data_IF_855408960452
#
_entry.id   IF_855408960452
#
_cell.length_a   1.000
_cell.length_b   1.000
_cell.length_c   1.000
_cell.angle_alpha   90.00
_cell.angle_beta   90.00
_cell.angle_gamma   90.00
#
_symmetry.space_group_name_H-M   'P 1'
#
loop_
_entity.id
_entity.type
_entity.pdbx_description
1 polymer ?
#
# COMPACT_ATOMS: atom_id res chain seq x y z
N UNK A 1 -5.40 -12.76 8.10
CA UNK A 1 -4.61 -13.53 7.18
C UNK A 1 -4.00 -15.02 7.45
N UNK A 2 -3.39 -15.76 6.22
CA UNK A 2 -3.49 -17.22 6.22
C UNK A 2 -1.42 -16.90 6.59
N UNK A 3 -0.85 -15.69 6.29
CA UNK A 3 0.82 -15.58 6.62
C UNK A 3 1.90 -16.40 6.13
N UNK A 4 1.10 -16.77 4.82
CA UNK A 4 2.46 -17.74 4.05
C UNK A 4 3.03 -16.63 2.82
N UNK A 5 4.65 -17.16 2.79
CA UNK A 5 4.91 -17.20 1.40
C UNK A 5 5.04 -17.66 0.49
N UNK A 6 4.86 -17.44 -0.93
CA UNK A 6 4.73 -18.00 -1.89
C UNK A 6 5.62 -18.06 -2.61
N UNK A 7 6.34 -18.63 -3.27
CA UNK A 7 7.14 -18.95 -4.71
C UNK A 7 6.56 -19.08 -5.14
N UNK A 8 6.86 -18.31 -6.56
CA UNK A 8 6.49 -18.94 -8.10
C UNK A 8 6.59 -18.70 -9.31
N UNK A 9 6.12 -18.84 -10.38
CA UNK A 9 6.08 -17.81 -11.80
C UNK A 9 5.16 -16.81 -12.17
N UNK A 10 4.98 -16.14 -12.62
CA UNK A 10 4.04 -14.99 -13.59
C UNK A 10 4.63 -14.99 -14.76
N UNK A 11 4.19 -15.64 -15.69
CA UNK A 11 4.44 -15.68 -17.08
C UNK A 11 6.29 -16.19 -17.01
N UNK A 12 6.87 -15.46 -17.39
CA UNK A 12 8.50 -15.93 -17.30
C UNK A 12 9.00 -14.76 -16.02
N UNK A 13 8.14 -14.48 -15.33
CA UNK A 13 8.56 -13.24 -14.46
C UNK A 13 9.18 -14.40 -13.15
N UNK A 14 9.94 -14.76 -12.15
CA UNK A 14 10.08 -15.21 -10.65
C UNK A 14 9.21 -14.43 -9.64
N UNK A 15 8.42 -14.67 -8.73
CA UNK A 15 7.76 -13.58 -7.86
C UNK A 15 7.76 -14.72 -6.66
N UNK A 16 7.60 -13.98 -5.44
CA UNK A 16 7.19 -14.35 -4.52
C UNK A 16 5.92 -13.02 -4.03
N UNK A 17 5.21 -14.25 -3.48
CA UNK A 17 3.88 -13.24 -3.23
C UNK A 17 3.67 -13.52 -1.49
N UNK A 18 3.44 -12.74 -0.43
CA UNK A 18 2.78 -12.85 0.94
C UNK A 18 1.63 -12.40 0.83
N UNK A 19 0.94 -13.80 1.00
CA UNK A 19 -0.49 -14.35 1.38
C UNK A 19 -0.73 -13.74 2.57
N UNK A 20 -0.96 -12.24 3.10
CA UNK A 20 -1.26 -11.75 4.03
C UNK A 20 -0.07 -10.20 4.40
N UNK A 21 -0.44 -9.98 5.59
CA UNK A 21 0.38 -8.95 5.91
C UNK A 21 0.35 -8.91 7.55
N UNK A 22 1.30 -8.05 8.16
CA UNK A 22 1.94 -8.41 9.88
C UNK A 22 1.26 -6.22 9.58
N UNK A 23 0.11 -6.24 10.45
CA UNK A 23 -0.17 -4.97 10.93
C UNK A 23 0.14 -4.89 12.08
N UNK A 24 0.33 -2.96 12.56
CA UNK A 24 1.26 -2.96 13.49
C UNK A 24 0.12 -2.89 14.89
N UNK A 25 -1.37 -2.49 14.57
CA UNK A 25 -2.45 -2.70 15.57
C UNK A 25 -2.79 -3.70 15.94
N UNK A 26 -2.27 -4.94 15.40
CA UNK A 26 -2.18 -6.60 16.13
C UNK A 26 -1.37 -6.76 17.04
N UNK A 27 -0.50 -5.97 17.49
CA UNK A 27 0.42 -5.57 18.45
C UNK A 27 1.74 -5.83 18.27
N UNK A 28 2.17 -6.48 16.83
CA UNK A 28 3.50 -6.12 16.32
C UNK A 28 4.41 -5.00 16.12
N UNK A 29 5.51 -5.69 16.35
CA UNK A 29 6.77 -3.45 16.79
C UNK A 29 6.52 -3.54 14.93
N UNK A 30 7.25 -2.57 14.71
CA UNK A 30 7.63 -1.64 13.41
C UNK A 30 8.53 -2.87 12.69
N UNK A 31 9.52 -3.29 13.49
CA UNK A 31 9.96 -3.92 12.90
C UNK A 31 9.81 -5.57 12.26
N UNK A 32 8.75 -6.18 13.26
CA UNK A 32 8.33 -7.76 13.09
C UNK A 32 7.30 -6.78 11.82
N UNK A 33 6.41 -6.07 11.52
CA UNK A 33 5.58 -5.94 10.38
C UNK A 33 6.42 -5.22 9.47
N UNK A 34 7.76 -5.01 9.12
CA UNK A 34 8.83 -5.65 8.23
C UNK A 34 9.61 -5.79 7.89
N UNK A 35 9.61 -7.00 8.93
CA UNK A 35 10.76 -8.09 8.84
C UNK A 35 10.77 -8.93 7.25
N UNK A 36 9.27 -8.90 7.08
CA UNK A 36 9.15 -9.96 5.28
C UNK A 36 9.93 -9.43 4.47
N UNK A 37 10.03 -8.24 4.47
CA UNK A 37 10.47 -7.16 2.99
C UNK A 37 12.40 -7.40 3.25
N UNK A 38 12.88 -7.20 4.35
CA UNK A 38 14.11 -7.75 4.53
C UNK A 38 14.35 -9.13 4.29
N UNK A 39 13.86 -10.26 4.31
CA UNK A 39 13.84 -11.41 4.02
C UNK A 39 13.66 -11.45 2.20
N UNK A 40 12.54 -10.82 1.29
CA UNK A 40 12.70 -10.75 0.38
C UNK A 40 14.25 -10.02 -0.35
N UNK A 41 14.30 -8.89 0.16
CA UNK A 41 15.76 -8.05 -0.20
C UNK A 41 16.69 -8.98 0.26
N UNK A 42 17.39 -10.26 0.57
CA UNK A 42 17.89 -11.09 1.02
C UNK A 42 17.88 -12.55 0.02
N UNK A 43 16.24 -12.37 -0.88
CA UNK A 43 16.51 -13.37 -1.66
C UNK A 43 16.61 -12.71 -3.02
N UNK A 44 16.79 -11.50 -3.09
CA UNK A 44 17.56 -10.87 -4.13
C UNK A 44 16.16 -9.52 -4.91
N UNK A 45 15.02 -9.78 -4.18
CA UNK A 45 14.03 -9.13 -4.90
C UNK A 45 14.24 -7.54 -4.66
N UNK A 46 14.24 -7.41 -6.30
CA UNK A 46 14.47 -5.54 -6.27
C UNK A 46 13.17 -4.87 -6.72
N UNK A 47 12.04 -5.41 -6.82
CA UNK A 47 10.91 -4.44 -7.41
C UNK A 47 9.69 -5.30 -6.13
N UNK A 48 8.94 -4.09 -5.53
CA UNK A 48 7.53 -4.70 -5.10
C UNK A 48 6.32 -4.10 -5.29
N UNK A 49 5.27 -4.71 -4.96
CA UNK A 49 4.01 -4.29 -5.68
C UNK A 49 3.50 -4.47 -4.20
N UNK A 50 2.66 -3.86 -3.63
CA UNK A 50 1.95 -3.35 -2.46
C UNK A 50 0.48 -3.16 -2.67
N UNK A 51 -0.65 -4.08 -2.45
CA UNK A 51 -1.84 -3.61 -1.89
C UNK A 51 -2.18 -2.98 -1.39
N UNK A 52 -3.59 -2.25 -0.76
CA UNK A 52 -4.01 -2.50 0.21
C UNK A 52 -5.88 -2.29 0.06
N UNK A 53 -6.91 -2.19 1.18
CA UNK A 53 -7.99 -1.37 1.09
C UNK A 53 -7.96 -0.50 1.97
N UNK A 54 -8.62 0.17 1.47
CA UNK A 54 -8.74 1.48 2.20
C UNK A 54 -10.03 2.27 2.35
N UNK A 55 -9.67 3.79 3.51
CA UNK A 55 -10.94 4.54 2.88
C UNK A 55 -11.06 5.47 2.54
N UNK A 56 -11.35 6.15 1.58
CA UNK A 56 -11.32 7.42 0.62
C UNK A 56 -11.30 8.70 0.92
N UNK A 57 -10.92 9.52 1.49
CA UNK A 57 -10.91 10.73 1.86
C UNK A 57 -11.31 12.00 0.55
N UNK A 58 -11.05 11.76 -0.18
CA UNK A 58 -11.00 12.59 -1.96
C UNK A 58 -12.10 12.28 -2.43
N UNK A 59 -13.40 13.38 -2.24
CA UNK A 59 -14.54 12.92 -2.88
C UNK A 59 -15.10 13.15 -4.21
N UNK A 60 -13.68 12.75 -5.30
CA UNK A 60 -14.37 12.02 -6.17
C UNK A 60 -14.28 10.69 -6.67
N UNK A 61 -13.47 10.16 -5.40
CA UNK A 61 -13.51 8.63 -5.24
C UNK A 61 -14.99 8.21 -4.64
N UNK A 62 -15.23 6.57 -5.28
CA UNK A 62 -16.47 5.95 -4.85
C UNK A 62 -15.46 4.54 -3.93
N UNK A 63 -16.41 3.65 -3.31
CA UNK A 63 -15.93 2.16 -2.79
C UNK A 63 -15.83 1.70 -4.28
N UNK A 64 -14.60 0.92 -4.37
CA UNK A 64 -14.68 0.18 -5.65
C UNK A 64 -13.26 0.63 -6.91
N UNK A 65 -12.69 2.27 -6.33
CA UNK A 65 -11.60 2.88 -6.98
C UNK A 65 -10.71 1.70 -6.17
N UNK A 66 -9.88 1.64 -7.78
CA UNK A 66 -8.65 1.75 -7.76
C UNK A 66 -7.64 3.05 -7.67
N UNK A 67 -6.56 3.11 -6.68
CA UNK A 67 -6.09 3.83 -6.98
C UNK A 67 -4.74 3.78 -6.90
N UNK A 68 -3.79 4.25 -7.22
CA UNK A 68 -2.45 4.55 -7.84
C UNK A 68 -1.74 5.61 -6.56
N UNK A 69 -0.51 5.13 -5.70
CA UNK A 69 0.05 5.34 -4.65
C UNK A 69 0.89 6.81 -5.65
N UNK A 70 1.10 7.63 -5.12
CA UNK A 70 2.13 8.46 -5.60
C UNK A 70 3.08 9.08 -4.13
N UNK A 71 2.49 9.20 -3.57
CA UNK A 71 3.27 9.37 -2.56
C UNK A 71 2.06 9.26 -0.81
N UNK A 72 3.02 8.98 0.23
CA UNK A 72 2.39 8.81 1.41
C UNK A 72 2.67 10.15 2.58
N UNK A 73 1.62 9.97 3.38
CA UNK A 73 1.90 10.52 4.86
C UNK A 73 1.92 10.05 5.97
N UNK A 74 2.84 9.82 6.47
CA UNK A 74 2.93 9.11 7.74
C UNK A 74 2.73 9.59 9.16
N UNK A 75 1.28 9.28 9.66
CA UNK A 75 0.57 9.30 10.85
C UNK A 75 0.67 8.12 11.68
N UNK A 76 1.59 7.40 11.31
CA UNK A 76 1.79 5.86 12.44
C UNK A 76 2.09 6.49 13.85
N UNK A 77 2.32 7.34 14.07
CA UNK A 77 3.32 7.79 15.23
C UNK A 77 4.76 7.07 15.57
N UNK A 78 4.94 6.78 14.65
CA UNK A 78 6.23 5.68 14.36
C UNK A 78 6.99 5.81 13.03
N UNK A 79 8.02 5.09 13.35
CA UNK A 79 8.76 5.04 12.26
C UNK A 79 9.83 3.49 11.64
N UNK A 80 9.74 2.50 11.19
CA UNK A 80 10.51 1.38 11.47
C UNK A 80 11.98 1.30 11.19
N UNK A 81 12.96 2.39 11.14
CA UNK A 81 14.15 2.75 10.84
C UNK A 81 14.54 3.61 11.87
N UNK A 82 13.17 3.47 12.85
CA UNK A 82 13.93 4.51 14.47
C UNK A 82 14.95 3.44 15.10
N UNK A 83 15.97 3.06 15.58
CA UNK A 83 17.07 2.24 16.42
C UNK A 83 18.46 2.63 15.38
N UNK A 84 19.11 1.67 15.95
CA UNK A 84 20.78 1.63 15.06
C UNK A 84 20.57 1.09 13.53
N UNK A 85 21.09 1.64 13.21
CA UNK A 85 21.14 1.79 11.61
C UNK A 85 21.94 0.54 10.66
N UNK A 86 21.87 -0.42 10.12
CA UNK A 86 22.39 -1.64 9.47
C UNK A 86 22.75 -1.20 7.92
N UNK A 87 23.83 -0.53 7.77
CA UNK A 87 24.90 -0.27 6.51
C UNK A 87 24.37 -1.06 5.80
N UNK A 88 24.24 -2.87 5.63
CA UNK A 88 24.37 -4.02 5.09
C UNK A 88 23.16 -3.76 3.87
N UNK A 89 22.34 -2.90 4.72
CA UNK A 89 20.34 -2.38 4.09
C UNK A 89 20.52 -1.12 2.99
N UNK A 90 20.95 -0.04 3.91
CA UNK A 90 20.78 1.14 3.56
C UNK A 90 21.28 1.95 4.35
N UNK A 91 21.21 2.97 3.54
CA UNK A 91 21.99 4.46 4.75
C UNK A 91 20.51 5.12 5.90
N UNK A 92 21.78 5.39 6.81
CA UNK A 92 21.38 6.11 7.91
C UNK A 92 19.87 6.94 7.78
N UNK A 93 20.00 7.75 6.75
CA UNK A 93 18.88 8.48 6.02
C UNK A 93 18.49 8.61 4.67
N UNK A 94 17.37 7.20 4.44
CA UNK A 94 17.60 7.66 3.19
C UNK A 94 16.23 8.36 2.34
N UNK A 95 16.73 8.85 1.38
CA UNK A 95 15.77 9.61 0.43
C UNK A 95 14.56 9.46 0.49
N UNK A 96 13.23 9.97 0.27
CA UNK A 96 12.03 9.38 0.40
C UNK A 96 11.54 10.21 -0.68
N UNK A 97 12.05 11.18 -1.88
CA UNK A 97 11.38 11.96 -2.97
C UNK A 97 10.50 11.43 -3.54
N UNK A 98 10.84 10.03 -3.98
CA UNK A 98 9.93 9.21 -4.94
C UNK A 98 10.04 7.92 -4.25
N UNK A 99 9.50 7.77 -2.65
CA UNK A 99 8.76 7.26 -2.35
C UNK A 99 8.04 5.73 -2.95
N UNK A 100 7.52 6.14 -4.55
CA UNK A 100 6.52 5.30 -5.26
C UNK A 100 7.39 5.14 -6.31
N UNK A 101 8.38 4.45 -7.26
CA UNK A 101 8.92 4.54 -8.48
C UNK A 101 7.73 5.18 -9.96
N UNK A 102 8.32 6.28 -10.28
CA UNK A 102 7.70 6.93 -11.04
C UNK A 102 8.00 5.71 -12.15
N UNK A 103 8.75 4.75 -12.72
CA UNK A 103 9.11 3.92 -13.59
C UNK A 103 7.86 3.25 -13.85
N UNK A 104 7.86 2.31 -12.60
CA UNK A 104 6.54 1.58 -12.04
C UNK A 104 4.98 1.89 -12.63
N UNK A 105 5.02 3.44 -11.89
CA UNK A 105 4.00 3.67 -11.82
C UNK A 105 3.32 4.33 -13.66
N UNK A 106 4.31 4.78 -14.09
CA UNK A 106 3.93 4.97 -15.57
C UNK A 106 3.63 3.88 -16.74
N UNK A 107 4.46 2.43 -15.93
CA UNK A 107 4.32 1.30 -16.75
C UNK A 107 2.69 0.34 -16.14
N UNK A 108 2.57 0.86 -14.58
CA UNK A 108 1.01 0.82 -14.01
C UNK A 108 -0.34 1.23 -14.98
N UNK A 109 -0.11 2.62 -15.48
CA UNK A 109 -0.93 3.58 -16.09
C UNK A 109 -1.10 2.87 -17.40
N UNK A 110 0.07 2.70 -18.65
CA UNK A 110 0.00 2.45 -19.79
C UNK A 110 -0.61 1.20 -19.42
N UNK A 111 -0.32 0.35 -18.21
CA UNK A 111 -1.44 -1.27 -18.99
C UNK A 111 -2.65 -1.00 -18.51
N UNK A 112 -3.45 -0.25 -17.18
CA UNK A 112 -4.52 -0.02 -17.26
C UNK A 112 -5.14 0.87 -18.25
N UNK A 113 -4.19 1.55 -19.35
CA UNK A 113 -5.22 2.13 -20.61
C UNK A 113 -5.35 1.08 -21.56
N UNK A 114 -4.58 0.13 -21.78
CA UNK A 114 -4.31 -0.69 -22.78
C UNK A 114 -5.29 -1.89 -22.18
N UNK A 115 -6.01 -1.99 -21.09
CA UNK A 115 -6.79 -2.83 -20.93
C UNK A 115 -8.18 -2.24 -20.23
N UNK A 116 -8.35 -1.31 -20.71
CA UNK A 116 -9.25 -0.30 -20.43
C UNK A 116 -9.97 -0.43 -18.42
N UNK A 117 -9.04 -0.43 -17.70
CA UNK A 117 -9.14 -0.24 -16.25
C UNK A 117 -9.16 1.39 -15.83
N UNK A 118 -10.38 1.95 -14.95
CA UNK A 118 -10.56 2.89 -14.71
C UNK A 118 -9.67 2.69 -13.31
N UNK A 119 -8.83 4.01 -13.35
CA UNK A 119 -7.89 4.10 -11.70
C UNK A 119 -7.84 5.93 -11.60
N UNK A 120 -7.62 6.07 -10.25
CA UNK A 120 -7.48 7.01 -9.70
C UNK A 120 -6.12 7.16 -9.35
N UNK A 121 -5.19 8.23 -8.98
CA UNK A 121 -4.15 8.84 -8.46
C UNK A 121 -4.21 9.83 -7.17
N UNK A 122 -3.11 9.25 -6.25
CA UNK A 122 -3.40 10.17 -5.24
C UNK A 122 -2.49 9.82 -3.79
N UNK A 123 -2.48 10.18 -2.84
CA UNK A 123 -1.48 10.24 -1.27
C UNK A 123 -2.53 8.93 -0.35
N UNK A 124 -1.81 8.50 -0.06
CA UNK A 124 -2.22 7.13 1.11
C UNK A 124 -1.51 7.69 2.29
N UNK A 125 -2.62 7.71 3.10
CA UNK A 125 -2.04 8.27 4.57
C UNK A 125 -1.62 6.99 5.34
N UNK A 126 -1.18 6.47 5.85
CA UNK A 126 -0.78 5.36 7.38
C UNK A 126 -1.31 6.30 8.46
N UNK A 127 -2.68 5.58 9.07
CA UNK A 127 -2.73 5.98 10.24
C UNK A 127 -2.23 4.38 11.23
N UNK A 128 -2.46 4.94 12.46
CA UNK A 128 -2.18 3.15 13.13
C UNK A 128 -3.22 2.65 13.59
N UNK A 129 -4.51 2.91 13.97
CA UNK A 129 -5.63 2.23 14.27
C UNK A 129 -5.49 1.75 15.87
N UNK A 130 -6.60 0.56 16.35
CA UNK A 130 -7.20 -0.25 15.14
C UNK A 130 -8.44 0.61 14.96
N UNK A 131 -8.73 1.60 16.00
CA UNK A 131 -10.02 2.52 15.51
C UNK A 131 -9.99 3.05 14.41
N UNK A 132 -10.91 3.15 13.59
CA UNK A 132 -11.51 3.93 12.17
C UNK A 132 -11.39 5.18 12.64
N UNK A 133 -11.41 6.37 11.99
CA UNK A 133 -10.85 7.83 12.23
C UNK A 133 -12.56 8.23 12.35
N UNK A 134 -12.18 9.18 13.53
CA UNK A 134 -13.21 10.50 13.40
C UNK A 134 -13.43 11.46 12.29
N UNK A 135 -14.79 11.92 12.43
CA UNK A 135 -14.69 12.69 11.22
C UNK A 135 -13.55 14.09 11.30
N UNK A 136 -13.37 14.27 12.75
CA UNK A 136 -12.65 15.78 12.70
C UNK A 136 -11.14 15.46 12.40
N UNK A 137 -10.64 13.91 12.61
CA UNK A 137 -9.95 13.41 12.05
C UNK A 137 -9.30 13.48 10.13
N UNK A 138 -10.64 13.10 9.85
CA UNK A 138 -10.68 12.69 8.15
C UNK A 138 -10.35 14.57 7.85
N UNK A 139 -11.22 14.99 8.60
CA UNK A 139 -10.85 16.49 8.28
C UNK A 139 -9.80 16.73 8.04
N UNK A 140 -8.93 17.08 8.98
CA UNK A 140 -7.91 17.19 9.01
C UNK A 140 -6.33 17.08 8.29
N UNK A 141 -6.88 15.41 8.21
CA UNK A 141 -6.12 14.55 6.50
C UNK A 141 -6.67 15.20 5.27
N UNK A 142 -7.21 15.61 4.98
CA UNK A 142 -8.42 15.99 3.63
C UNK A 142 -6.86 17.33 3.42
N UNK A 143 -7.08 17.99 5.03
CA UNK A 143 -6.39 19.34 4.52
C UNK A 143 -4.68 19.26 4.89
N UNK A 144 -4.47 18.56 5.37
CA UNK A 144 -2.99 17.55 5.13
C UNK A 144 -2.20 16.96 3.47
N UNK A 145 -3.45 17.04 2.57
CA UNK A 145 -3.45 16.10 1.57
C UNK A 145 -3.76 14.88 1.20
N UNK A 146 -4.24 14.06 2.15
CA UNK A 146 -4.24 12.77 1.91
C UNK A 146 -5.96 12.87 1.46
N UNK A 147 -5.73 11.62 0.03
CA UNK A 147 -6.60 11.25 -0.81
C UNK A 147 -7.33 10.10 0.20
N UNK A 148 -6.91 9.30 0.91
CA UNK A 148 -7.09 7.90 1.10
C UNK A 148 -6.27 7.73 2.58
N UNK A 149 -7.25 7.15 3.48
CA UNK A 149 -6.42 6.30 4.71
C UNK A 149 -6.50 4.79 5.02
N UNK A 150 -5.32 4.47 5.31
CA UNK A 150 -5.37 3.27 6.07
C UNK A 150 -4.57 2.98 6.68
N UNK A 151 -3.96 1.29 7.49
CA UNK A 151 -3.69 1.16 8.65
C UNK A 151 -2.04 0.24 8.08
N UNK A 152 -1.63 0.04 7.02
CA UNK A 152 -0.31 -0.43 6.65
C UNK A 152 -0.12 0.49 5.47
N UNK A 153 0.98 -0.40 4.84
CA UNK A 153 2.03 0.21 3.96
C UNK A 153 2.87 1.01 3.49
N UNK A 154 2.93 2.19 4.64
CA UNK A 154 3.54 2.98 4.85
C UNK A 154 5.00 2.60 5.64
N UNK A 155 5.07 1.80 6.41
CA UNK A 155 6.20 1.31 6.93
C UNK A 155 6.86 0.75 6.15
N UNK A 156 6.13 -0.61 4.95
CA UNK A 156 6.95 -1.62 3.95
C UNK A 156 7.43 -0.68 3.26
N UNK A 157 6.94 0.68 2.61
CA UNK A 157 7.31 1.33 1.83
C UNK A 157 8.63 2.09 2.20
N UNK A 158 8.67 2.55 3.48
CA UNK A 158 10.01 3.24 3.95
C UNK A 158 11.36 1.97 4.09
N UNK A 159 10.99 1.08 4.22
CA UNK A 159 11.96 -0.22 4.35
C UNK A 159 12.36 -0.41 3.13
N UNK A 160 11.40 -0.97 2.18
CA UNK A 160 12.00 -1.11 0.92
C UNK A 160 12.43 0.08 -0.25
N UNK A 161 12.34 1.31 0.01
CA UNK A 161 13.43 2.64 -0.06
C UNK A 161 14.39 2.37 0.50
N UNK A 162 14.57 2.51 1.80
CA UNK A 162 15.67 2.34 2.92
C UNK A 162 16.69 1.25 2.38
N UNK A 163 16.01 -0.34 1.56
CA UNK A 163 17.50 -1.11 0.83
C UNK A 163 17.14 -0.92 -0.42
N UNK A 164 16.60 -0.16 -1.18
CA UNK A 164 17.38 0.25 -2.68
C UNK A 164 16.15 -0.17 -3.81
N UNK A 165 14.69 -0.58 -2.91
CA UNK A 165 13.40 -1.43 -3.61
C UNK A 165 12.74 -0.59 -4.10
N UNK A 166 12.34 -0.81 -5.68
CA UNK A 166 11.66 -0.10 -5.92
C UNK A 166 10.33 -0.57 -5.97
N UNK A 167 9.19 0.47 -5.68
CA UNK A 167 7.80 0.28 -4.70
C UNK A 167 7.24 0.84 -6.04
N UNK A 168 5.77 -0.21 -5.90
CA UNK A 168 4.67 0.15 -6.90
C UNK A 168 3.64 -0.07 -5.75
N UNK A 169 2.45 0.93 -5.74
CA UNK A 169 1.71 0.46 -4.78
C UNK A 169 0.04 1.00 -5.05
N UNK A 170 -0.84 -0.38 -4.88
CA UNK A 170 -2.05 0.17 -5.15
C UNK A 170 -3.23 0.17 -3.97
N UNK A 171 -4.33 1.22 -3.94
CA UNK A 171 -5.21 0.89 -3.24
C UNK A 171 -6.72 0.49 -3.44
N UNK A 172 -7.16 0.02 -3.07
CA UNK A 172 -8.91 -0.40 -3.28
C UNK A 172 -9.25 0.45 -2.60
N UNK A 173 -10.10 1.44 -3.25
CA UNK A 173 -11.16 1.72 -1.96
C UNK A 173 -12.50 1.45 -1.40
N UNK A 174 -12.44 0.68 -0.18
CA UNK A 174 -13.54 -0.31 0.10
C UNK A 174 -14.67 0.73 0.46
N UNK A 175 -14.41 1.24 1.47
CA UNK A 175 -15.49 2.65 1.99
C UNK A 175 -14.96 4.13 1.60
N UNK A 176 -15.84 5.10 1.83
CA UNK A 176 -15.66 6.40 2.49
C UNK A 176 -15.56 6.81 3.91
N UNK A 177 -14.27 7.68 3.82
CA UNK A 177 -14.21 7.67 5.36
C UNK A 177 -15.13 8.53 6.46
N UNK A 178 -14.59 8.25 7.52
CA UNK A 178 -15.68 8.97 8.52
C UNK A 178 -16.09 10.18 8.10
N UNK A 179 -17.00 10.72 8.31
CA UNK A 179 -17.53 12.05 8.00
C UNK A 179 -18.29 12.13 6.66
N UNK A 180 -17.46 11.68 5.73
CA UNK A 180 -17.69 11.32 4.22
C UNK A 180 -18.85 10.75 3.64
N UNK A 181 -18.88 9.42 4.01
CA UNK A 181 -20.08 8.18 3.97
C UNK A 181 -21.12 8.79 5.25
N UNK A 182 -22.24 8.18 4.71
CA UNK A 182 -23.23 8.80 6.08
C UNK A 182 -23.76 7.19 6.68
N UNK A 183 -23.39 6.24 6.47
CA UNK A 183 -23.45 4.72 6.72
C UNK A 183 -22.41 4.16 7.64
N UNK A 184 -22.32 3.23 8.53
CA UNK A 184 -21.78 2.73 10.03
C UNK A 184 -20.29 2.27 9.13
N UNK A 185 -19.08 2.42 9.98
CA UNK A 185 -18.66 1.04 8.64
C UNK A 185 -18.43 -0.16 9.12
N UNK A 186 -18.73 -1.23 8.38
CA UNK A 186 -18.80 -2.40 8.37
C UNK A 186 -17.32 -3.63 8.03
N UNK A 187 -16.59 -4.46 8.86
CA UNK A 187 -15.72 -4.64 7.80
C UNK A 187 -16.17 -6.20 7.01
N UNK A 188 -17.54 -6.61 7.36
CA UNK A 188 -17.77 -7.48 6.13
C UNK A 188 -18.17 -6.69 4.68
N UNK A 189 -18.54 -5.17 4.69
CA UNK A 189 -18.71 -4.32 3.55
C UNK A 189 -17.33 -4.41 2.73
N UNK A 190 -16.51 -4.14 3.82
CA UNK A 190 -15.11 -3.95 3.38
C UNK A 190 -14.66 -5.04 2.37
N UNK A 191 -14.79 -6.09 3.01
CA UNK A 191 -14.08 -7.60 2.29
C UNK A 191 -15.23 -7.57 1.34
N UNK A 192 -16.14 -7.37 1.56
CA UNK A 192 -17.35 -7.70 0.03
C UNK A 192 -16.46 -6.71 -1.51
N UNK A 193 -16.89 -5.18 -1.00
CA UNK A 193 -16.31 -4.33 -1.99
C UNK A 193 -14.75 -4.58 -2.25
N UNK A 194 -13.64 -5.15 -1.54
CA UNK A 194 -12.63 -5.82 -1.72
C UNK A 194 -12.13 -6.82 -2.74
N UNK A 195 -13.61 -8.07 -2.53
CA UNK A 195 -13.53 -8.76 -4.02
C UNK A 195 -13.56 -8.36 -4.54
N UNK A 196 -14.80 -7.62 -4.88
CA UNK A 196 -15.86 -7.11 -5.98
C UNK A 196 -14.57 -6.68 -7.11
N UNK A 197 -13.73 -5.38 -6.21
CA UNK A 197 -12.84 -4.74 -7.15
C UNK A 197 -11.33 -6.00 -7.19
N UNK A 198 -11.27 -6.80 -6.32
CA UNK A 198 -10.09 -7.54 -6.36
C UNK A 198 -9.66 -8.47 -7.95
N UNK A 199 -10.86 -8.87 -8.17
CA UNK A 199 -10.49 -9.90 -9.80
C UNK A 199 -9.68 -8.32 -10.85
N UNK A 200 -10.32 -7.11 -10.74
CA UNK A 200 -9.38 -6.46 -11.44
C UNK A 200 -8.31 -5.46 -11.68
N UNK A 201 -8.08 -5.65 -10.15
CA UNK A 201 -7.00 -5.12 -9.56
C UNK A 201 -6.05 -6.44 -9.81
N UNK A 202 -6.04 -7.81 -9.90
CA UNK A 202 -5.53 -8.95 -10.06
C UNK A 202 -4.83 -9.00 -11.51
N UNK A 203 -5.59 -8.75 -12.70
CA UNK A 203 -5.72 -8.89 -13.71
C UNK A 203 -4.73 -7.63 -14.25
N UNK A 204 -4.72 -6.57 -13.12
CA UNK A 204 -4.16 -5.20 -13.96
C UNK A 204 -2.77 -5.90 -13.34
N UNK A 205 -2.79 -5.92 -12.04
CA UNK A 205 -1.29 -6.04 -11.54
C UNK A 205 -0.62 -7.57 -12.00
N UNK A 206 -1.23 -8.16 -12.40
CA UNK A 206 -0.80 -9.56 -12.87
C UNK A 206 -0.20 -9.12 -14.43
N UNK A 207 -0.66 -8.15 -15.17
CA UNK A 207 -0.20 -7.88 -16.07
C UNK A 207 0.81 -6.71 -16.41
N UNK A 208 1.07 -6.22 -15.07
CA UNK A 208 2.11 -5.35 -14.92
C UNK A 208 3.17 -5.64 -14.60
N UNK A 209 3.22 -6.92 -13.87
CA UNK A 209 4.31 -7.80 -12.90
C UNK A 209 4.88 -8.51 -14.26
N UNK A 210 4.14 -9.18 -14.84
CA UNK A 210 4.55 -9.76 -16.19
C UNK A 210 5.86 -9.10 -17.34
N UNK A 211 5.24 -7.28 -17.04
CA UNK A 211 6.54 -6.58 -17.81
C UNK A 211 7.82 -6.02 -16.95
N UNK A 212 7.63 -5.99 -15.39
CA UNK A 212 8.34 -5.42 -14.52
C UNK A 212 10.11 -6.54 -15.22
#
# INVERSE_FOLDING_TARGET
>A
HKGALLAGRLGEKEVYALEGRFHFYEGYSMKEVCYPFYVLKLLGVEQVVLTNACGGINRSFAPGTLMLITDFINMMGTNPLIGPNDERFGPRFPDMTEPYSPELRELAKRTADEMGIAYQEGVYMGFMGPCYETAAEIRAFAAMGADAVGMSTVPETMVCNYMGMKVLAVSCITNMATGIQTVKHSHARVLEIANQAGDTMCRWLGAVIQRM
#
